data_IF_367467125928
#
_entry.id   IF_367467125928
#
_cell.length_a   1.000
_cell.length_b   1.000
_cell.length_c   1.000
_cell.angle_alpha   90.00
_cell.angle_beta   90.00
_cell.angle_gamma   90.00
#
_symmetry.space_group_name_H-M   'P 1'
#
loop_
_entity.id
_entity.type
_entity.pdbx_description
1 polymer ?
#
# COMPACT_ATOMS: atom_id res chain seq x y z
N UNK A 1 22.03 6.44 29.43
CA UNK A 1 22.34 6.44 30.91
C UNK A 1 22.18 7.91 31.25
N UNK A 2 21.50 8.60 32.18
CA UNK A 2 21.46 10.12 32.54
C UNK A 2 22.18 9.84 34.19
N UNK A 3 23.15 10.80 34.31
CA UNK A 3 24.04 10.95 35.75
C UNK A 3 23.72 12.24 36.46
N UNK A 4 23.98 12.24 37.40
CA UNK A 4 23.11 13.23 38.95
C UNK A 4 22.15 14.07 37.99
N UNK A 5 21.08 13.77 38.40
CA UNK A 5 19.54 13.79 38.01
C UNK A 5 18.58 13.86 38.76
N UNK A 6 17.58 15.15 38.56
CA UNK A 6 16.64 14.96 39.44
C UNK A 6 15.27 14.79 38.39
N UNK A 7 13.98 13.68 38.60
CA UNK A 7 13.55 13.49 38.03
C UNK A 7 11.94 14.10 38.49
N UNK A 8 11.40 14.96 37.76
CA UNK A 8 9.65 15.46 38.55
C UNK A 8 8.81 14.37 37.72
N UNK A 9 7.98 13.82 38.52
CA UNK A 9 6.73 12.66 38.39
C UNK A 9 5.87 13.49 38.51
N UNK A 10 4.66 13.95 37.89
CA UNK A 10 3.74 14.06 38.30
C UNK A 10 2.40 15.05 37.08
N UNK A 11 1.11 15.44 36.95
CA UNK A 11 0.43 15.74 36.03
C UNK A 11 1.00 17.62 36.52
N UNK A 12 1.03 18.10 34.80
CA UNK A 12 1.21 19.24 34.37
C UNK A 12 0.53 20.27 35.12
N UNK A 13 0.03 21.21 35.94
CA UNK A 13 -0.45 22.20 36.61
C UNK A 13 -0.78 21.50 37.98
N UNK A 14 -0.97 20.36 38.36
CA UNK A 14 -1.09 20.16 39.85
C UNK A 14 0.35 20.25 40.47
N UNK A 15 -0.08 20.72 41.87
CA UNK A 15 1.00 21.22 42.82
C UNK A 15 1.54 19.86 43.64
N UNK A 16 0.98 18.71 43.04
CA UNK A 16 1.61 17.38 43.63
C UNK A 16 2.44 16.42 42.68
N UNK A 17 3.58 16.22 43.26
CA UNK A 17 4.55 15.96 41.86
C UNK A 17 5.61 15.29 43.14
N UNK A 18 6.05 14.06 42.60
CA UNK A 18 7.39 13.67 43.11
C UNK A 18 8.58 13.86 42.79
N UNK A 19 9.58 14.51 43.03
CA UNK A 19 11.09 14.80 42.99
C UNK A 19 11.73 13.06 43.23
N UNK A 20 12.42 12.80 42.52
CA UNK A 20 13.26 11.75 42.58
C UNK A 20 15.30 11.72 42.02
N UNK A 21 15.88 12.17 43.04
CA UNK A 21 17.22 12.19 42.63
C UNK A 21 17.68 11.19 42.48
N UNK A 22 18.83 11.17 41.38
CA UNK A 22 19.19 9.69 40.95
C UNK A 22 20.89 9.91 40.83
N UNK A 23 21.62 9.02 41.08
CA UNK A 23 23.26 9.15 40.58
C UNK A 23 23.37 8.47 39.21
N UNK A 24 22.52 7.41 39.22
CA UNK A 24 22.22 6.99 38.09
C UNK A 24 21.12 6.95 37.30
N UNK A 25 20.76 6.81 36.09
CA UNK A 25 19.33 7.04 35.64
C UNK A 25 19.27 6.15 34.44
N UNK A 26 18.87 4.42 34.64
CA UNK A 26 19.31 3.70 33.34
C UNK A 26 17.46 4.01 32.45
N UNK A 27 17.55 4.71 31.54
CA UNK A 27 15.91 5.01 30.80
C UNK A 27 16.10 3.12 29.69
N UNK A 28 15.98 1.99 29.58
CA UNK A 28 15.57 1.23 28.71
C UNK A 28 15.03 1.81 27.95
N UNK A 29 15.23 2.63 26.68
CA UNK A 29 14.09 2.76 25.54
C UNK A 29 14.14 1.45 24.75
N UNK A 30 12.71 0.69 24.94
CA UNK A 30 12.48 -0.66 24.48
C UNK A 30 11.97 -0.10 23.40
N UNK A 31 12.45 -0.17 22.32
CA UNK A 31 12.59 0.27 20.93
C UNK A 31 10.83 -0.83 19.83
N UNK A 32 10.19 -1.61 20.92
CA UNK A 32 9.55 -2.71 20.67
C UNK A 32 9.12 -2.56 19.87
N UNK A 33 8.39 -0.66 19.22
CA UNK A 33 7.52 -0.63 18.44
C UNK A 33 7.58 -0.48 16.99
N UNK A 34 9.04 -0.79 16.28
CA UNK A 34 9.04 -0.67 14.96
C UNK A 34 9.72 -2.36 14.32
N UNK A 35 8.96 -3.34 13.61
CA UNK A 35 9.41 -4.31 13.10
C UNK A 35 10.61 -4.00 12.86
N UNK A 36 11.48 -4.52 13.51
CA UNK A 36 13.26 -4.28 13.08
C UNK A 36 13.49 -4.75 12.14
N UNK A 37 12.98 -6.38 11.68
CA UNK A 37 12.79 -7.10 10.46
C UNK A 37 12.47 -6.16 8.81
N UNK A 38 11.62 -5.29 9.20
CA UNK A 38 10.81 -4.99 8.34
C UNK A 38 11.64 -4.01 7.86
N UNK A 39 12.47 -3.21 8.65
CA UNK A 39 13.20 -1.95 8.16
C UNK A 39 14.31 -2.70 7.52
N UNK A 40 14.73 -3.91 8.06
CA UNK A 40 16.28 -5.01 7.75
C UNK A 40 16.22 -5.24 6.44
N UNK A 41 14.78 -6.03 5.98
CA UNK A 41 14.21 -6.34 4.50
C UNK A 41 14.08 -5.13 3.68
N UNK A 42 13.65 -4.28 3.89
CA UNK A 42 13.24 -3.48 3.29
C UNK A 42 14.83 -2.51 2.24
N UNK A 43 15.80 -2.36 3.21
CA UNK A 43 17.16 -2.19 2.87
C UNK A 43 18.25 -3.08 2.09
N UNK A 44 17.53 -3.98 1.63
CA UNK A 44 18.60 -5.30 1.23
C UNK A 44 18.47 -5.32 -0.13
N UNK A 45 19.83 -5.40 -0.75
CA UNK A 45 20.09 -5.62 -2.14
C UNK A 45 18.87 -6.49 -2.51
N UNK A 46 17.90 -6.19 -4.44
CA UNK A 46 16.99 -7.12 -4.77
C UNK A 46 17.55 -8.51 -4.93
N UNK A 47 18.94 -8.81 -5.13
CA UNK A 47 19.60 -9.96 -5.86
C UNK A 47 19.89 -10.75 -4.41
N UNK A 48 19.93 -10.08 -2.99
CA UNK A 48 19.99 -10.60 -2.04
C UNK A 48 18.51 -12.12 -1.48
N UNK A 49 17.78 -10.64 -1.62
CA UNK A 49 16.69 -10.85 -1.56
C UNK A 49 16.15 -12.30 -2.82
N UNK A 50 16.38 -12.23 -3.84
CA UNK A 50 16.59 -13.23 -4.33
C UNK A 50 17.11 -14.66 -4.44
N UNK A 51 18.19 -14.65 -3.90
CA UNK A 51 19.13 -15.87 -3.31
C UNK A 51 18.52 -16.34 -2.48
N UNK A 52 17.75 -15.79 -1.32
CA UNK A 52 17.65 -16.55 -0.03
C UNK A 52 16.03 -16.20 -0.22
N UNK A 53 15.26 -16.14 -0.71
CA UNK A 53 13.76 -16.69 -1.47
C UNK A 53 13.00 -18.07 -0.76
N UNK A 54 14.01 -18.77 -0.18
CA UNK A 54 13.63 -19.66 0.80
C UNK A 54 12.60 -19.36 1.65
N UNK A 55 12.95 -18.45 2.62
CA UNK A 55 12.24 -17.78 3.63
C UNK A 55 11.10 -16.48 2.72
N UNK A 56 9.66 -17.22 3.11
CA UNK A 56 8.92 -16.47 3.45
C UNK A 56 8.62 -15.13 3.63
N UNK A 57 9.37 -14.52 4.53
CA UNK A 57 9.43 -13.12 4.55
C UNK A 57 10.13 -12.73 3.53
N UNK A 58 11.28 -12.71 3.28
CA UNK A 58 12.18 -12.38 1.91
C UNK A 58 11.59 -12.90 0.84
N UNK A 59 10.85 -13.21 0.90
CA UNK A 59 9.95 -13.76 -0.53
C UNK A 59 8.47 -12.87 -0.79
N UNK A 60 8.14 -12.63 0.52
CA UNK A 60 7.03 -12.10 0.50
C UNK A 60 7.43 -10.03 0.12
N UNK A 61 8.92 -9.64 0.30
CA UNK A 61 9.54 -8.66 0.27
C UNK A 61 9.91 -8.90 -1.35
N UNK A 62 10.38 -9.41 -1.80
CA UNK A 62 10.98 -9.37 -3.34
C UNK A 62 9.26 -9.49 -4.37
N UNK A 63 8.51 -10.35 -3.58
CA UNK A 63 7.10 -10.43 -4.84
C UNK A 63 6.40 -8.49 -4.46
N UNK A 64 6.69 -8.34 -3.35
CA UNK A 64 6.04 -6.47 -2.92
C UNK A 64 6.98 -5.49 -4.69
N UNK A 65 8.61 -5.69 -4.16
CA UNK A 65 8.73 -4.85 -5.14
C UNK A 65 8.46 -5.23 -6.89
N UNK A 66 8.03 -6.51 -7.00
CA UNK A 66 7.95 -6.84 -8.39
C UNK A 66 6.73 -6.50 -8.60
N UNK A 67 5.09 -6.82 -7.58
CA UNK A 67 4.23 -5.95 -7.64
C UNK A 67 4.34 -4.42 -7.76
N UNK A 68 4.90 -3.80 -7.33
CA UNK A 68 5.41 -2.30 -7.60
C UNK A 68 5.54 -1.59 -8.84
N UNK A 69 6.18 -2.85 -9.53
CA UNK A 69 6.91 -2.66 -11.41
C UNK A 69 5.41 -2.54 -12.35
N UNK A 70 4.69 -3.66 -11.60
CA UNK A 70 3.46 -4.32 -12.30
C UNK A 70 2.35 -3.40 -12.41
N UNK A 71 2.58 -2.80 -11.16
CA UNK A 71 0.62 -2.13 -10.83
C UNK A 71 1.57 -0.83 -11.74
N UNK A 72 2.71 -0.11 -11.76
CA UNK A 72 2.50 1.14 -13.13
C UNK A 72 1.99 0.92 -14.00
N UNK A 73 2.65 0.09 -14.82
CA UNK A 73 1.47 0.15 -15.92
C UNK A 73 0.19 -0.12 -16.37
N UNK A 74 -0.31 -1.04 -15.46
CA UNK A 74 -1.84 -1.30 -15.03
C UNK A 74 -2.06 -0.19 -15.39
N UNK A 75 -1.79 0.77 -14.05
CA UNK A 75 -2.60 2.26 -13.68
C UNK A 75 -2.17 3.45 -14.83
N UNK A 76 -1.13 3.21 -15.65
CA UNK A 76 -1.45 3.51 -16.64
C UNK A 76 -2.06 3.39 -17.51
N UNK A 77 -2.60 2.15 -18.07
CA UNK A 77 -3.49 1.82 -19.16
C UNK A 77 -5.31 1.98 -18.53
N UNK A 78 -5.23 1.81 -17.13
CA UNK A 78 -6.29 2.30 -16.61
C UNK A 78 -6.64 4.04 -16.81
N UNK A 79 -5.92 4.40 -16.57
CA UNK A 79 -5.74 6.10 -16.69
C UNK A 79 -6.31 6.73 -17.97
N UNK A 80 -4.71 5.54 -18.93
CA UNK A 80 -5.70 6.07 -20.31
C UNK A 80 -7.14 6.01 -20.73
N UNK A 81 -7.40 4.89 -20.50
CA UNK A 81 -8.92 4.34 -20.90
C UNK A 81 -9.98 5.19 -20.24
N UNK A 82 -9.35 6.07 -18.82
CA UNK A 82 -10.25 6.60 -18.23
C UNK A 82 -10.50 8.11 -18.71
N UNK A 83 -9.88 8.60 -18.57
CA UNK A 83 -9.08 9.88 -19.73
C UNK A 83 -9.73 10.48 -20.47
N UNK A 84 -9.54 9.28 -21.58
CA UNK A 84 -10.34 9.53 -23.09
C UNK A 84 -11.62 9.78 -22.97
N UNK A 85 -12.37 10.33 -22.20
CA UNK A 85 -13.83 10.88 -22.33
C UNK A 85 -14.35 11.93 -22.97
N UNK A 86 -14.21 11.43 -24.21
CA UNK A 86 -14.15 12.45 -25.06
C UNK A 86 -16.02 13.59 -24.64
N UNK A 87 -16.09 14.74 -24.73
CA UNK A 87 -16.60 16.02 -24.41
C UNK A 87 -17.59 16.01 -23.09
N UNK A 88 -17.30 16.57 -21.95
CA UNK A 88 -17.09 17.43 -21.13
C UNK A 88 -18.32 17.32 -20.27
N UNK A 89 -19.14 16.13 -20.01
CA UNK A 89 -20.17 16.52 -19.14
C UNK A 89 -20.09 15.75 -17.86
N UNK A 90 -18.61 14.72 -18.07
CA UNK A 90 -18.79 13.82 -16.70
C UNK A 90 -17.64 13.27 -16.00
N UNK A 91 -16.86 14.50 -16.37
CA UNK A 91 -15.61 14.22 -15.74
C UNK A 91 -15.19 13.95 -14.45
N UNK A 92 -15.75 14.77 -13.12
CA UNK A 92 -15.32 14.64 -11.93
C UNK A 92 -16.04 12.69 -11.18
N UNK A 93 -16.98 12.50 -11.90
CA UNK A 93 -17.50 10.97 -11.46
C UNK A 93 -16.07 10.14 -11.65
N UNK A 94 -16.01 10.04 -13.32
CA UNK A 94 -14.57 9.48 -13.91
C UNK A 94 -13.53 9.31 -12.86
N UNK A 95 -13.52 10.18 -12.54
CA UNK A 95 -11.98 11.07 -11.73
C UNK A 95 -12.03 10.20 -10.21
N UNK A 96 -12.88 10.64 -10.01
CA UNK A 96 -12.97 9.65 -8.34
C UNK A 96 -13.54 7.94 -8.79
N UNK A 97 -13.94 7.47 -9.98
CA UNK A 97 -14.12 6.52 -10.18
C UNK A 97 -12.34 5.84 -10.23
N UNK A 98 -11.84 6.00 -11.09
CA UNK A 98 -10.42 6.37 -11.05
C UNK A 98 -9.76 6.33 -9.98
N UNK A 99 -10.13 7.44 -8.93
CA UNK A 99 -9.08 7.14 -7.53
C UNK A 99 -9.60 6.17 -6.87
N UNK A 100 -10.69 6.09 -6.58
CA UNK A 100 -11.84 4.56 -5.95
C UNK A 100 -10.97 2.94 -6.45
N UNK A 101 -10.48 3.27 -7.94
CA UNK A 101 -10.26 1.61 -8.25
C UNK A 101 -8.70 1.96 -7.81
N UNK A 102 -8.13 2.80 -8.36
CA UNK A 102 -6.50 3.17 -7.50
C UNK A 102 -6.28 2.42 -6.23
N UNK A 103 -6.79 3.38 -4.89
CA UNK A 103 -6.90 2.84 -3.27
C UNK A 103 -7.10 1.74 -2.93
N UNK A 104 -8.50 0.85 -3.64
CA UNK A 104 -8.91 -0.50 -3.97
C UNK A 104 -7.98 -1.05 -3.89
N UNK A 105 -6.81 -1.19 -5.50
CA UNK A 105 -6.40 -1.69 -5.34
C UNK A 105 -5.06 -2.06 -5.00
N UNK A 106 -4.71 -0.36 -5.04
CA UNK A 106 -3.01 -0.68 -3.47
C UNK A 106 -3.40 -0.97 -2.39
N UNK A 107 -4.33 -0.77 -1.88
CA UNK A 107 -4.63 -1.14 -0.44
C UNK A 107 -4.60 -2.91 -0.42
N UNK A 108 -5.71 -3.21 -1.14
CA UNK A 108 -5.60 -4.59 -1.59
C UNK A 108 -4.46 -5.78 -2.16
N UNK A 109 -3.72 -5.09 -2.93
CA UNK A 109 -2.40 -5.80 -2.76
C UNK A 109 -1.51 -5.01 -0.96
N UNK A 110 -1.06 -4.34 -0.60
CA UNK A 110 -0.57 -3.88 -0.12
C UNK A 110 -1.31 -5.04 1.70
N UNK A 111 -2.47 -5.15 1.36
CA UNK A 111 -3.21 -6.40 2.63
C UNK A 111 -2.61 -7.71 2.59
N UNK A 112 -2.66 -8.16 1.25
CA UNK A 112 -1.87 -9.45 0.84
C UNK A 112 -0.49 -9.90 1.16
N UNK A 113 0.31 -8.80 0.65
CA UNK A 113 1.68 -8.69 1.42
C UNK A 113 1.49 -9.02 2.91
N UNK A 114 0.58 -7.94 3.55
CA UNK A 114 1.34 -8.18 4.93
C UNK A 114 0.41 -9.36 5.41
N UNK A 115 -0.75 -9.62 5.23
CA UNK A 115 -1.14 -11.62 5.39
C UNK A 115 0.36 -12.33 4.92
N UNK A 116 0.42 -12.31 3.81
CA UNK A 116 2.09 -13.21 3.73
C UNK A 116 2.77 -13.21 4.93
N UNK A 117 3.31 -11.88 4.88
CA UNK A 117 4.15 -11.44 5.92
C UNK A 117 3.88 -12.42 6.94
N UNK A 118 2.45 -12.88 8.11
CA UNK A 118 2.46 -13.59 9.14
C UNK A 118 2.20 -14.94 8.52
N UNK A 119 2.88 -15.79 7.87
CA UNK A 119 3.39 -16.99 7.60
C UNK A 119 2.30 -17.85 6.73
N UNK A 120 1.34 -17.09 6.10
CA UNK A 120 0.70 -17.32 5.05
C UNK A 120 0.84 -17.27 3.27
N UNK A 121 1.78 -18.66 2.66
CA UNK A 121 1.88 -18.27 1.48
C UNK A 121 0.67 -18.07 0.13
N UNK A 122 -0.36 -18.37 0.65
CA UNK A 122 -1.23 -18.03 -0.56
C UNK A 122 -1.71 -16.80 -0.51
N UNK A 123 -1.58 -15.93 0.15
CA UNK A 123 -1.92 -14.82 -0.40
C UNK A 123 -0.84 -13.95 -1.61
N UNK A 124 0.51 -14.43 -1.41
CA UNK A 124 1.46 -14.53 -2.61
C UNK A 124 0.36 -14.65 -4.19
N UNK A 125 -0.12 -15.67 -4.34
CA UNK A 125 -0.98 -16.19 -5.27
C UNK A 125 -2.01 -14.93 -5.77
N UNK A 126 -2.68 -15.05 -4.71
CA UNK A 126 -3.99 -13.94 -4.88
C UNK A 126 -3.29 -12.62 -5.12
N UNK A 127 -2.23 -11.80 -4.84
CA UNK A 127 -1.66 -10.77 -5.40
C UNK A 127 -1.29 -10.75 -6.67
N UNK A 128 -1.04 -12.37 -7.80
CA UNK A 128 -0.46 -11.73 -8.66
C UNK A 128 -2.07 -12.46 -9.34
N UNK A 129 -3.00 -12.84 -8.92
CA UNK A 129 -4.16 -13.21 -9.47
C UNK A 129 -4.84 -11.73 -9.30
N UNK A 130 -4.75 -10.71 -8.36
CA UNK A 130 -5.05 -9.52 -8.90
C UNK A 130 -4.47 -8.80 -9.82
N UNK A 131 -3.37 -8.49 -9.88
CA UNK A 131 -2.40 -7.88 -11.01
C UNK A 131 -3.08 -8.26 -12.23
N UNK A 132 -3.37 -9.58 -12.62
CA UNK A 132 -3.97 -10.24 -14.26
C UNK A 132 -4.86 -9.83 -13.87
N UNK A 133 -6.11 -10.03 -13.25
CA UNK A 133 -7.46 -8.96 -13.16
C UNK A 133 -7.79 -7.99 -13.32
N UNK A 134 -6.62 -6.83 -12.60
CA UNK A 134 -6.22 -5.58 -12.98
C UNK A 134 -6.07 -5.01 -14.30
N UNK A 135 -5.26 -6.21 -14.61
CA UNK A 135 -4.22 -5.72 -16.06
C UNK A 135 -5.57 -6.58 -17.14
N UNK A 136 -6.36 -7.48 -16.80
CA UNK A 136 -7.46 -7.67 -18.03
C UNK A 136 -8.74 -6.46 -18.02
N UNK A 137 -8.79 -5.76 -16.79
CA UNK A 137 -10.43 -4.79 -16.61
C UNK A 137 -9.19 -3.51 -17.51
N UNK A 138 -7.87 -3.38 -17.16
CA UNK A 138 -7.25 -2.13 -18.17
C UNK A 138 -7.39 -2.59 -18.91
N UNK A 139 -7.18 -3.46 -20.02
CA UNK A 139 -6.87 -3.87 -21.46
C UNK A 139 -8.19 -4.00 -22.29
N UNK A 140 -9.33 -4.23 -21.47
CA UNK A 140 -10.65 -4.56 -21.71
C UNK A 140 -10.76 -2.69 -22.42
N UNK A 141 -10.79 -2.16 -20.96
CA UNK A 141 -11.45 -0.54 -21.23
C UNK A 141 -10.94 0.31 -21.77
N UNK A 142 -9.62 -0.27 -21.72
CA UNK A 142 -8.69 0.49 -23.39
C UNK A 142 -9.18 0.28 -24.57
N UNK A 143 -9.17 -1.29 -24.99
CA UNK A 143 -9.62 -2.06 -26.28
C UNK A 143 -11.35 -1.60 -26.66
N UNK A 144 -12.27 -0.92 -25.87
CA UNK A 144 -13.50 -1.00 -25.85
C UNK A 144 -13.39 1.12 -26.49
N UNK A 145 -12.83 1.25 -25.79
CA UNK A 145 -12.24 2.92 -26.13
C UNK A 145 -11.76 3.02 -27.53
N UNK A 146 -10.63 2.71 -27.19
CA UNK A 146 -10.38 2.20 -28.90
C UNK A 146 -11.02 2.16 -29.79
N UNK A 147 -12.43 1.43 -29.91
CA UNK A 147 -13.08 1.15 -31.06
C UNK A 147 -14.45 2.53 -30.98
N UNK A 148 -14.42 3.30 -30.00
CA UNK A 148 -14.98 4.22 -30.07
C UNK A 148 -16.59 3.86 -29.41
N UNK A 149 -16.33 2.88 -28.55
CA UNK A 149 -17.94 1.89 -28.15
C UNK A 149 -17.91 2.97 -26.86
N UNK A 150 -19.87 2.91 -26.13
CA UNK A 150 -19.59 4.00 -24.81
C UNK A 150 -19.37 2.87 -23.99
N UNK A 151 -18.54 3.62 -22.56
CA UNK A 151 -18.33 2.60 -21.50
C UNK A 151 -19.11 1.89 -21.13
N UNK A 152 -20.32 2.89 -20.90
CA UNK A 152 -22.02 2.37 -20.32
C UNK A 152 -22.76 2.24 -21.36
N UNK A 153 -24.02 1.19 -21.54
CA UNK A 153 -25.03 1.22 -22.17
C UNK A 153 -25.71 2.67 -22.19
N UNK A 154 -26.58 3.51 -22.77
CA UNK A 154 -27.11 4.51 -22.28
C UNK A 154 -28.64 3.77 -22.54
N UNK A 155 -29.16 4.01 -21.51
CA UNK A 155 -30.36 3.44 -20.67
C UNK A 155 -31.18 4.65 -21.33
N UNK A 156 -31.99 4.58 -22.53
CA UNK A 156 -32.55 5.25 -22.62
C UNK A 156 -32.89 6.64 -23.56
N UNK A 157 -32.06 6.74 -24.93
CA UNK A 157 -32.75 7.19 -25.88
C UNK A 157 -33.98 6.28 -27.03
N UNK A 158 -35.51 6.33 -25.86
CA UNK A 158 -36.24 5.80 -26.79
C UNK A 158 -36.42 7.28 -28.01
N UNK A 159 -36.33 6.95 -28.99
CA UNK A 159 -37.22 7.74 -30.59
C UNK A 159 -37.78 8.45 -29.42
N UNK A 160 -38.16 9.98 -29.53
CA UNK A 160 -38.98 11.13 -30.66
C UNK A 160 -38.66 11.71 -31.66
#
# INVERSE_FOLDING_TARGET
LLQDGVRYDGVPGEANYQSIEFETYGLLIDGRSIPQERTRLAGRKTQWLWNNRQDLQVRSELHWRISKIVILPVLMLLALALAYNGQGRNRVPMMMGALLTYFAYANLGGYLVALSRRGHDQPLIFLWVLHIFMAFIAMYLFVRRSKNRPLFLESGQAKK
#
